data_IF_832462891698
#
_entry.id   IF_832462891698
#
_cell.length_a   1.000
_cell.length_b   1.000
_cell.length_c   1.000
_cell.angle_alpha   90.00
_cell.angle_beta   90.00
_cell.angle_gamma   90.00
#
_symmetry.space_group_name_H-M   'P 1'
#
loop_
_entity.id
_entity.type
_entity.pdbx_description
1 polymer ?
#
# COMPACT_ATOMS: atom_id res chain seq x y z
N UNK A 1 11.58 -2.36 4.26
CA UNK A 1 10.16 -2.53 4.69
C UNK A 1 9.33 -1.51 2.93
N UNK A 2 8.52 -2.83 2.29
CA UNK A 2 7.63 -2.52 0.98
C UNK A 2 6.32 -2.00 1.66
N UNK A 3 5.55 -1.06 1.67
CA UNK A 3 4.21 -0.85 2.12
C UNK A 3 3.96 0.03 1.29
N UNK A 4 2.12 -0.29 0.97
CA UNK A 4 1.49 0.40 0.10
C UNK A 4 0.05 -0.11 0.28
N UNK A 5 -0.89 0.04 -0.58
CA UNK A 5 -2.60 0.60 -0.60
C UNK A 5 -2.87 0.89 -2.00
N UNK A 6 -4.32 0.33 -1.40
CA UNK A 6 -5.05 0.41 -3.40
C UNK A 6 -5.55 1.72 -2.73
N UNK A 7 -5.96 2.58 -4.21
CA UNK A 7 -6.66 4.04 -3.64
C UNK A 7 -7.94 4.00 -2.97
N UNK A 8 -8.74 3.09 -3.25
CA UNK A 8 -10.64 2.97 -3.08
C UNK A 8 -10.77 1.49 -2.63
N UNK A 9 -9.83 0.90 -1.37
CA UNK A 9 -9.86 -0.12 -0.31
C UNK A 9 -11.56 -0.47 -0.22
N UNK A 10 -12.56 0.28 0.10
CA UNK A 10 -12.99 0.18 0.92
C UNK A 10 -14.49 0.43 -0.78
N UNK A 11 -14.07 0.56 -2.06
CA UNK A 11 -15.38 0.83 -2.93
C UNK A 11 -15.95 -0.71 -3.07
N UNK A 12 -15.83 -1.11 -3.42
CA UNK A 12 -16.39 -3.03 -3.21
C UNK A 12 -17.63 -2.70 -2.17
N UNK A 13 -18.08 -2.24 -0.97
CA UNK A 13 -18.62 -1.97 -0.22
C UNK A 13 -19.64 -1.10 -0.81
N UNK A 14 -19.84 -0.02 -1.40
CA UNK A 14 -20.51 0.83 -1.92
C UNK A 14 -20.81 1.00 -3.39
N UNK A 15 -20.06 0.26 -4.37
CA UNK A 15 -19.99 0.73 -6.18
C UNK A 15 -21.70 0.22 -6.68
N UNK A 16 -21.90 -0.83 -5.98
CA UNK A 16 -23.50 -1.33 -6.61
C UNK A 16 -24.43 -1.53 -5.62
N UNK A 17 -24.37 -0.99 -4.24
CA UNK A 17 -25.00 -0.94 -3.48
C UNK A 17 -26.19 -0.39 -3.58
N UNK A 18 -27.66 -0.91 -3.69
CA UNK A 18 -28.65 -0.20 -3.97
C UNK A 18 -29.38 0.90 -2.88
N UNK A 19 -30.19 1.83 -3.42
CA UNK A 19 -30.53 3.36 -2.32
C UNK A 19 -31.21 2.53 -1.30
N UNK A 20 -32.13 1.74 -1.12
CA UNK A 20 -32.31 1.77 -0.08
C UNK A 20 -31.10 0.73 1.05
N UNK A 21 -30.11 0.29 1.13
CA UNK A 21 -29.44 -0.65 1.90
C UNK A 21 -28.58 0.46 2.32
N UNK A 22 -27.96 1.45 1.66
CA UNK A 22 -27.23 2.43 2.05
C UNK A 22 -27.45 2.39 3.46
N UNK A 23 -26.48 2.54 4.44
CA UNK A 23 -26.58 2.17 6.23
C UNK A 23 -26.31 3.75 6.54
N UNK A 24 -27.22 4.37 7.06
CA UNK A 24 -27.15 5.90 7.23
C UNK A 24 -26.52 5.83 8.71
N UNK A 25 -26.10 4.95 9.36
CA UNK A 25 -24.85 5.24 10.52
C UNK A 25 -23.74 4.66 10.59
N UNK A 26 -22.94 4.54 9.29
CA UNK A 26 -22.38 4.38 8.57
C UNK A 26 -20.94 4.99 8.93
N UNK A 27 -21.05 5.89 9.50
CA UNK A 27 -19.87 6.72 10.46
C UNK A 27 -19.86 6.34 11.85
N UNK A 28 -20.69 5.93 12.08
CA UNK A 28 -21.17 5.63 13.51
C UNK A 28 -20.41 4.64 14.46
N UNK A 29 -20.86 3.73 13.11
CA UNK A 29 -20.64 2.55 13.32
C UNK A 29 -19.38 1.97 12.98
N UNK A 30 -18.29 2.64 12.42
CA UNK A 30 -17.04 2.55 11.75
C UNK A 30 -16.25 2.83 12.62
N UNK A 31 -16.74 4.81 13.79
CA UNK A 31 -15.55 4.96 14.30
C UNK A 31 -15.57 3.81 15.72
N UNK A 32 -16.96 3.08 16.04
CA UNK A 32 -17.05 2.17 16.76
C UNK A 32 -16.45 1.44 17.01
N UNK A 33 -15.68 0.98 15.91
CA UNK A 33 -14.85 -0.03 15.87
C UNK A 33 -13.12 0.28 16.47
N UNK A 34 -12.91 1.82 16.59
CA UNK A 34 -11.66 1.97 17.00
C UNK A 34 -11.66 3.11 18.18
N UNK A 35 -13.26 3.35 18.49
CA UNK A 35 -13.49 4.32 19.77
C UNK A 35 -14.65 3.54 20.80
N UNK A 36 -14.08 3.98 22.10
CA UNK A 36 -15.35 3.26 22.93
C UNK A 36 -16.71 4.18 23.31
N UNK A 37 -16.08 5.47 23.06
CA UNK A 37 -16.93 6.62 23.39
C UNK A 37 -17.52 7.35 21.81
N UNK A 38 -18.48 7.73 20.92
CA UNK A 38 -18.43 8.07 20.51
C UNK A 38 -19.92 9.18 20.72
N UNK A 39 -19.69 10.37 20.51
CA UNK A 39 -20.81 11.71 20.56
C UNK A 39 -21.13 11.50 19.39
N UNK A 40 -22.19 12.72 19.20
CA UNK A 40 -22.73 13.48 18.19
C UNK A 40 -21.84 14.58 17.21
N UNK A 41 -21.07 14.87 18.13
CA UNK A 41 -19.87 15.66 17.67
C UNK A 41 -18.73 15.43 17.09
N UNK A 42 -18.21 14.19 17.21
CA UNK A 42 -17.17 13.30 17.22
C UNK A 42 -18.03 12.61 15.13
N UNK A 43 -18.83 12.00 15.11
CA UNK A 43 -19.60 11.91 14.09
C UNK A 43 -19.66 12.98 12.85
N UNK A 44 -20.45 14.15 13.24
CA UNK A 44 -20.25 14.55 12.41
C UNK A 44 -19.53 15.64 12.14
N UNK A 45 -17.84 15.72 13.15
CA UNK A 45 -16.71 16.46 12.64
C UNK A 45 -16.26 15.07 11.25
N UNK A 46 -16.49 13.91 11.79
CA UNK A 46 -15.96 13.03 10.27
C UNK A 46 -16.82 13.08 9.36
N UNK A 47 -18.28 12.73 9.10
CA UNK A 47 -19.21 13.01 8.33
C UNK A 47 -18.87 14.41 7.23
N UNK A 48 -19.00 15.49 7.95
CA UNK A 48 -18.92 16.63 7.38
C UNK A 48 -17.37 16.94 6.45
N UNK A 49 -16.52 15.80 6.84
CA UNK A 49 -14.95 16.30 6.25
C UNK A 49 -15.02 15.18 4.80
N UNK A 50 -16.13 14.18 4.99
CA UNK A 50 -16.34 13.38 3.43
C UNK A 50 -17.76 13.88 2.90
N UNK A 51 -18.69 14.16 3.32
CA UNK A 51 -19.82 14.43 2.57
C UNK A 51 -20.67 15.28 2.64
N UNK A 52 -19.93 16.73 3.85
CA UNK A 52 -20.41 17.57 4.23
C UNK A 52 -21.93 17.76 4.50
N UNK A 53 -22.78 18.59 4.01
CA UNK A 53 -24.19 18.58 4.91
C UNK A 53 -25.22 16.98 3.89
N UNK A 54 -24.55 16.59 2.89
CA UNK A 54 -24.93 15.71 1.98
C UNK A 54 -25.76 14.30 2.91
N UNK A 55 -26.89 14.19 2.36
CA UNK A 55 -27.36 12.65 2.96
C UNK A 55 -26.62 11.07 2.44
N UNK A 56 -26.68 10.07 3.56
CA UNK A 56 -25.37 8.93 3.14
C UNK A 56 -26.60 8.30 1.60
N UNK A 57 -26.39 8.07 0.47
CA UNK A 57 -26.50 7.70 -0.85
C UNK A 57 -26.15 7.75 -1.36
N UNK A 58 -26.39 6.85 -2.69
CA UNK A 58 -25.75 6.87 -3.96
C UNK A 58 -24.81 7.51 -4.67
N UNK A 59 -25.62 8.76 -4.21
CA UNK A 59 -24.51 10.34 -5.03
C UNK A 59 -23.74 10.52 -4.39
N UNK A 60 -23.40 10.60 -3.11
CA UNK A 60 -22.03 10.06 -1.91
C UNK A 60 -20.91 9.20 -2.10
N UNK A 61 -21.54 7.69 -2.76
CA UNK A 61 -20.91 6.71 -2.99
C UNK A 61 -18.99 6.06 -3.01
N UNK A 62 -19.00 7.78 -3.51
CA UNK A 62 -17.19 7.43 -3.47
C UNK A 62 -16.70 7.94 -2.14
N UNK A 63 -17.10 9.05 -1.46
CA UNK A 63 -16.90 9.64 -0.72
C UNK A 63 -16.83 8.80 0.88
N UNK A 64 -18.18 7.74 0.93
CA UNK A 64 -18.20 6.66 1.63
C UNK A 64 -16.80 5.75 1.63
N UNK A 65 -16.96 5.41 0.66
CA UNK A 65 -15.18 4.74 0.10
C UNK A 65 -14.29 4.93 0.71
N UNK A 66 -14.10 6.43 -0.34
CA UNK A 66 -13.14 7.14 0.79
C UNK A 66 -12.95 7.47 2.20
N UNK A 67 -13.97 7.60 2.73
CA UNK A 67 -13.85 7.70 4.66
C UNK A 67 -13.69 6.53 5.12
N UNK A 68 -14.18 4.84 4.03
CA UNK A 68 -13.79 3.64 4.85
C UNK A 68 -12.38 3.29 4.36
N UNK A 69 -11.92 3.67 3.07
CA UNK A 69 -11.17 3.44 3.36
C UNK A 69 -9.88 3.65 3.77
N UNK A 70 -9.82 5.06 3.83
CA UNK A 70 -8.88 6.26 4.90
C UNK A 70 -9.37 5.65 6.52
N UNK A 71 -10.15 5.13 6.62
CA UNK A 71 -10.35 4.74 8.47
C UNK A 71 -9.59 3.58 8.59
N UNK A 72 -10.13 2.46 7.80
CA UNK A 72 -9.99 0.95 7.94
C UNK A 72 -8.50 0.25 7.30
N UNK A 73 -7.64 1.03 6.61
CA UNK A 73 -6.62 1.01 5.87
C UNK A 73 -5.67 1.95 5.95
N UNK A 74 -5.99 3.21 5.28
CA UNK A 74 -4.86 4.42 4.46
C UNK A 74 -4.23 4.97 5.39
N UNK A 75 -5.09 5.07 6.65
CA UNK A 75 -4.61 6.32 7.89
C UNK A 75 -4.04 4.53 8.83
N UNK A 76 -4.40 3.78 9.06
CA UNK A 76 -3.40 3.12 10.07
C UNK A 76 -2.31 2.56 9.01
N UNK A 77 -1.96 2.24 8.05
CA UNK A 77 -0.68 2.73 7.65
C UNK A 77 -0.01 3.68 7.71
N UNK A 78 -0.61 4.86 7.16
CA UNK A 78 -0.03 6.16 7.37
C UNK A 78 0.67 6.63 9.04
N UNK A 79 -0.15 6.55 9.77
CA UNK A 79 0.09 6.38 11.01
C UNK A 79 1.85 5.85 11.58
N UNK A 80 1.91 4.64 10.94
CA UNK A 80 2.66 3.76 11.43
C UNK A 80 3.92 4.06 10.74
N UNK A 81 3.90 4.83 9.63
CA UNK A 81 5.43 4.87 8.95
C UNK A 81 6.23 5.64 9.74
N UNK A 82 5.81 7.03 10.58
CA UNK A 82 7.16 7.92 11.62
C UNK A 82 7.92 6.52 12.42
N UNK A 83 6.84 5.12 12.86
CA UNK A 83 7.11 4.35 14.15
C UNK A 83 8.52 3.54 13.26
N UNK A 84 8.28 3.50 12.08
CA UNK A 84 9.47 2.40 11.45
C UNK A 84 10.70 3.75 11.18
N UNK A 85 10.33 4.44 10.38
CA UNK A 85 11.94 5.71 10.17
C UNK A 85 12.46 6.00 11.62
N UNK A 86 11.81 5.36 12.93
CA UNK A 86 12.33 6.14 14.18
C UNK A 86 13.06 5.37 14.25
N UNK A 87 12.46 3.42 13.89
CA UNK A 87 13.48 2.56 13.84
C UNK A 87 14.42 1.85 13.01
N UNK A 88 14.64 2.99 12.11
CA UNK A 88 15.86 2.93 11.19
C UNK A 88 15.59 2.32 9.88
N UNK A 89 13.81 1.90 9.60
CA UNK A 89 14.05 1.18 8.37
C UNK A 89 13.64 2.56 6.97
N UNK A 90 14.26 1.88 6.44
CA UNK A 90 14.31 2.27 4.77
C UNK A 90 12.96 1.80 3.84
N UNK A 91 11.79 2.66 3.97
CA UNK A 91 10.62 2.44 3.58
C UNK A 91 10.44 2.76 2.51
N UNK A 92 9.89 1.76 1.53
CA UNK A 92 9.52 2.18 0.19
C UNK A 92 7.86 2.53 0.16
N UNK A 93 7.26 2.88 -0.33
CA UNK A 93 5.54 3.28 -0.54
C UNK A 93 5.32 3.62 -1.81
N UNK A 94 3.93 2.75 -1.88
CA UNK A 94 3.35 2.66 -3.14
C UNK A 94 1.78 2.79 -3.03
N UNK A 95 0.93 3.35 -3.94
CA UNK A 95 -0.43 3.88 -4.23
C UNK A 95 -0.98 3.01 -5.25
N UNK A 96 -1.42 1.82 -5.43
CA UNK A 96 -2.09 0.96 -6.25
C UNK A 96 -3.66 1.97 -7.22
N UNK A 97 -3.16 2.33 -8.27
CA UNK A 97 -4.55 2.91 -8.86
C UNK A 97 -4.84 2.61 -10.34
N UNK A 98 -4.50 1.75 -10.63
CA UNK A 98 -4.76 0.91 -11.90
C UNK A 98 -6.19 0.42 -11.82
N UNK A 99 -6.89 0.62 -12.70
CA UNK A 99 -8.09 0.11 -13.42
C UNK A 99 -8.03 -0.90 -14.74
N UNK A 100 -7.86 -1.87 -14.59
CA UNK A 100 -7.50 -2.40 -16.06
C UNK A 100 -8.75 -4.03 -15.90
N UNK A 101 -8.69 -4.50 -16.88
CA UNK A 101 -8.82 -5.72 -17.16
C UNK A 101 -9.03 -7.40 -16.72
N UNK A 102 -7.67 -6.97 -15.19
CA UNK A 102 -7.63 -8.09 -14.18
C UNK A 102 -8.16 -7.79 -12.77
N UNK A 103 -8.05 -6.29 -12.35
CA UNK A 103 -9.05 -6.21 -11.09
C UNK A 103 -10.12 -6.92 -10.68
N UNK A 104 -9.51 -8.18 -10.11
CA UNK A 104 -10.30 -9.25 -9.69
C UNK A 104 -11.62 -8.83 -8.89
N UNK A 105 -11.65 -8.39 -8.13
CA UNK A 105 -12.64 -7.97 -7.10
C UNK A 105 -13.96 -7.06 -7.82
N UNK A 106 -13.20 -6.07 -8.94
CA UNK A 106 -14.06 -5.67 -9.51
C UNK A 106 -14.84 -6.48 -10.85
N UNK A 107 -13.85 -7.40 -11.32
CA UNK A 107 -14.81 -8.46 -12.79
C UNK A 107 -16.08 -9.09 -11.23
N UNK A 108 -15.57 -9.53 -10.24
CA UNK A 108 -16.45 -10.40 -9.41
C UNK A 108 -17.82 -9.86 -9.10
N UNK A 109 -17.59 -8.13 -8.40
CA UNK A 109 -18.32 -8.28 -8.26
C UNK A 109 -19.49 -6.90 -9.45
N UNK A 110 -18.95 -7.19 -10.36
CA UNK A 110 -19.22 -6.33 -11.55
C UNK A 110 -19.00 -4.30 -11.18
N UNK A 111 -17.69 -4.35 -10.55
CA UNK A 111 -17.85 -2.90 -9.95
C UNK A 111 -17.32 -1.68 -11.27
N UNK A 112 -18.07 -0.80 -12.10
CA UNK A 112 -17.13 -0.14 -13.35
C UNK A 112 -17.10 1.35 -12.81
N UNK A 113 -16.73 1.65 -11.54
CA UNK A 113 -16.02 2.93 -10.88
C UNK A 113 -14.16 2.64 -11.07
N UNK A 114 -13.99 3.99 -10.69
CA UNK A 114 -12.47 4.64 -10.61
C UNK A 114 -11.68 3.69 -9.78
N UNK A 115 -10.14 3.58 -10.18
CA UNK A 115 -9.42 3.21 -9.36
C UNK A 115 -9.50 1.54 -9.06
N UNK A 116 -8.61 1.14 -7.93
CA UNK A 116 -8.39 -0.19 -7.47
C UNK A 116 -8.91 -0.61 -5.98
N UNK A 117 -9.81 -1.63 -5.96
CA UNK A 117 -10.23 -1.99 -4.17
C UNK A 117 -9.46 -2.86 -3.86
N UNK A 118 -9.96 -3.31 -3.41
CA UNK A 118 -8.86 -3.89 -2.23
C UNK A 118 -8.71 -5.71 -2.49
N UNK A 119 -7.22 -5.53 -2.88
CA UNK A 119 -6.87 -7.09 -2.91
C UNK A 119 -6.62 -7.26 -4.75
N UNK A 120 -7.21 -5.78 -5.56
CA UNK A 120 -6.77 -5.97 -7.04
C UNK A 120 -5.83 -5.66 -7.50
N UNK A 121 -4.45 -5.19 -6.69
CA UNK A 121 -3.03 -5.73 -7.16
C UNK A 121 -2.54 -6.48 -6.88
N UNK A 122 -2.92 -7.51 -6.24
CA UNK A 122 -2.20 -8.79 -5.95
C UNK A 122 -2.58 -9.69 -6.97
N UNK A 123 -3.71 -9.41 -7.93
CA UNK A 123 -3.75 -10.20 -9.59
C UNK A 123 -2.30 -9.93 -10.58
N UNK A 124 -2.03 -8.51 -10.37
CA UNK A 124 -0.77 -7.94 -11.15
C UNK A 124 0.38 -8.78 -10.77
N UNK A 125 0.41 -9.17 -9.49
CA UNK A 125 1.74 -10.14 -8.95
C UNK A 125 1.48 -11.22 -9.01
N UNK A 126 0.76 -11.97 -8.96
CA UNK A 126 0.84 -13.15 -9.08
C UNK A 126 -0.38 -13.68 -10.09
N UNK A 127 0.09 -14.89 -10.92
CA UNK A 127 -1.12 -15.60 -11.31
C UNK A 127 -1.73 -16.50 -10.99
N UNK A 128 -3.23 -16.09 -10.96
CA UNK A 128 -4.49 -16.32 -10.53
C UNK A 128 -5.42 -17.36 -11.45
N UNK A 129 -5.45 -18.56 -11.35
CA UNK A 129 -6.58 -19.41 -11.87
C UNK A 129 -7.69 -19.42 -12.36
N UNK A 130 -8.42 -17.87 -11.80
CA UNK A 130 -9.53 -17.68 -12.17
C UNK A 130 -9.62 -16.30 -13.26
N UNK A 131 -8.53 -16.36 -13.82
CA UNK A 131 -8.12 -15.08 -14.86
C UNK A 131 -8.01 -15.31 -16.09
N UNK A 132 -8.72 -14.35 -17.48
CA UNK A 132 -8.29 -14.98 -18.36
C UNK A 132 -6.55 -15.30 -19.10
N UNK A 133 -6.70 -16.18 -20.01
CA UNK A 133 -5.14 -16.97 -20.22
C UNK A 133 -4.41 -15.77 -21.21
N UNK A 134 -5.27 -15.27 -21.46
CA UNK A 134 -4.47 -13.50 -22.33
C UNK A 134 -4.77 -12.30 -21.77
N UNK A 135 -3.47 -11.64 -21.15
CA UNK A 135 -3.59 -10.27 -21.17
C UNK A 135 -3.87 -9.28 -21.89
N UNK A 136 -4.37 -8.30 -21.72
CA UNK A 136 -4.44 -7.03 -22.97
C UNK A 136 -3.39 -6.50 -22.61
N UNK A 137 -2.21 -5.71 -23.54
CA UNK A 137 -1.34 -5.41 -23.76
C UNK A 137 -0.76 -3.89 -22.03
N UNK A 138 -2.28 -3.64 -22.17
CA UNK A 138 -2.23 -2.75 -21.01
C UNK A 138 -2.11 -3.14 -19.73
N UNK A 139 -2.47 -4.49 -19.37
CA UNK A 139 -2.34 -5.37 -18.30
C UNK A 139 -1.37 -5.63 -17.92
N UNK A 140 -0.85 -6.24 -19.01
CA UNK A 140 0.60 -6.63 -19.37
C UNK A 140 1.66 -5.96 -19.08
N UNK A 141 1.57 -4.45 -19.45
CA UNK A 141 2.52 -3.63 -19.01
C UNK A 141 2.42 -3.48 -17.64
N UNK A 142 1.37 -3.74 -16.60
CA UNK A 142 1.14 -3.25 -15.18
C UNK A 142 1.86 -4.61 -14.46
N UNK A 143 1.84 -5.74 -14.79
CA UNK A 143 2.04 -6.83 -14.70
C UNK A 143 3.35 -6.92 -14.38
N UNK A 144 4.47 -6.31 -15.75
CA UNK A 144 5.82 -6.13 -15.96
C UNK A 144 6.15 -4.92 -14.89
N UNK A 145 5.50 -4.18 -14.62
CA UNK A 145 6.21 -3.23 -14.11
C UNK A 145 6.04 -3.28 -12.35
N UNK A 146 4.84 -3.50 -11.78
CA UNK A 146 5.06 -4.10 -10.72
C UNK A 146 5.65 -5.77 -10.24
N UNK A 147 6.00 -6.75 -11.18
CA UNK A 147 6.80 -7.55 -10.59
C UNK A 147 8.25 -6.95 -10.70
N UNK A 148 8.50 -6.14 -11.74
CA UNK A 148 10.00 -5.69 -11.82
C UNK A 148 10.08 -4.98 -10.47
N UNK A 149 9.24 -3.71 -10.15
CA UNK A 149 9.68 -2.85 -8.85
C UNK A 149 9.68 -4.30 -7.29
N UNK A 150 8.59 -5.21 -7.04
CA UNK A 150 8.60 -5.97 -6.03
C UNK A 150 9.96 -6.87 -6.20
N UNK A 151 10.44 -7.09 -7.41
CA UNK A 151 11.83 -8.39 -7.78
C UNK A 151 12.96 -7.38 -7.12
N UNK A 152 12.82 -6.06 -7.83
CA UNK A 152 13.66 -4.87 -7.34
C UNK A 152 13.84 -4.99 -6.11
N UNK A 153 13.03 -4.73 -5.37
CA UNK A 153 13.04 -3.95 -4.07
C UNK A 153 13.79 -5.63 -3.36
N UNK A 154 13.01 -6.82 -3.84
CA UNK A 154 13.59 -8.25 -3.19
C UNK A 154 14.93 -7.97 -3.42
N UNK A 155 15.57 -7.95 -4.70
CA UNK A 155 16.84 -8.09 -5.07
C UNK A 155 17.69 -7.26 -4.53
N UNK A 156 17.60 -6.03 -4.10
CA UNK A 156 18.17 -4.85 -3.32
C UNK A 156 18.59 -5.52 -2.33
N UNK A 157 17.53 -6.02 -1.16
CA UNK A 157 17.66 -6.88 0.19
C UNK A 157 18.56 -7.53 -0.21
N UNK A 158 18.73 -8.54 -0.66
CA UNK A 158 19.49 -9.76 -0.78
C UNK A 158 20.99 -9.33 -1.28
N UNK A 159 21.49 -8.49 -2.39
CA UNK A 159 22.59 -7.91 -2.53
C UNK A 159 23.43 -7.11 -1.36
N UNK A 160 22.38 -6.57 -0.62
CA UNK A 160 23.17 -6.07 0.65
C UNK A 160 23.23 -7.13 1.55
N UNK A 161 22.21 -8.16 1.99
CA UNK A 161 23.17 -9.29 2.95
C UNK A 161 24.14 -9.90 2.49
N UNK A 162 24.37 -10.33 0.72
CA UNK A 162 25.52 -10.84 0.52
C UNK A 162 26.77 -10.12 0.86
N UNK A 163 26.23 -8.91 0.82
CA UNK A 163 27.79 -7.83 1.00
C UNK A 163 28.01 -8.03 2.50
N UNK A 164 27.13 -8.05 3.63
CA UNK A 164 27.34 -7.97 4.72
C UNK A 164 27.99 -9.61 5.21
N UNK A 165 27.56 -10.51 4.63
CA UNK A 165 27.97 -11.71 4.54
C UNK A 165 29.34 -12.04 4.33
N UNK A 166 30.07 -11.63 3.10
CA UNK A 166 31.62 -10.95 3.03
C UNK A 166 31.98 -10.38 3.65
N UNK A 167 31.71 -9.62 4.34
CA UNK A 167 32.72 -8.68 5.21
C UNK A 167 32.62 -9.77 6.77
N UNK A 168 32.00 -10.64 6.80
CA UNK A 168 31.67 -11.65 8.07
C UNK A 168 32.80 -12.33 7.76
N UNK A 169 32.95 -13.18 7.05
CA UNK A 169 33.94 -14.20 6.27
C UNK A 169 34.74 -13.98 6.49
N UNK A 170 35.91 -14.51 7.95
CA UNK A 170 37.42 -14.05 7.70
C UNK A 170 38.03 -14.89 7.29
N UNK A 171 38.63 -14.90 5.83
CA UNK A 171 39.51 -15.77 5.28
C UNK A 171 39.75 -17.47 5.90
N UNK A 172 39.47 -18.07 6.24
CA UNK A 172 40.17 -18.95 6.38
C UNK A 172 41.02 -19.91 5.51
N UNK A 173 42.57 -20.19 5.46
CA UNK A 173 43.23 -20.52 4.44
C UNK A 173 42.11 -22.29 4.03
N UNK A 174 41.52 -22.46 3.37
CA UNK A 174 40.91 -23.87 2.99
C UNK A 174 41.98 -24.38 2.00
N UNK A 175 42.59 -25.28 2.30
CA UNK A 175 43.14 -26.78 1.80
C UNK A 175 42.08 -27.62 0.59
N UNK A 176 42.22 -27.39 -0.42
CA UNK A 176 42.09 -27.78 -1.62
C UNK A 176 41.59 -29.01 -1.49
N UNK A 177 40.42 -30.35 -1.19
CA UNK A 177 40.10 -30.78 -1.97
C UNK A 177 38.55 -31.61 -2.46
N UNK A 178 37.64 -30.64 -2.20
CA UNK A 178 36.28 -31.16 -2.48
C UNK A 178 35.63 -30.58 -3.81
N UNK A 179 34.89 -31.15 -4.45
CA UNK A 179 34.70 -31.23 -5.88
C UNK A 179 33.23 -31.10 -5.85
N UNK A 180 32.58 -30.55 -4.94
CA UNK A 180 31.10 -29.97 -5.20
C UNK A 180 31.31 -28.70 -5.48
N UNK A 181 30.52 -28.63 -6.67
CA UNK A 181 30.07 -27.36 -7.60
C UNK A 181 29.75 -25.96 -6.88
N UNK A 182 30.65 -25.15 -6.45
CA UNK A 182 30.50 -23.99 -5.89
C UNK A 182 30.26 -23.27 -6.83
N UNK A 183 28.72 -22.94 -6.60
CA UNK A 183 28.04 -21.88 -7.88
C UNK A 183 28.87 -20.58 -8.11
N UNK A 184 29.84 -20.48 -8.84
CA UNK A 184 30.03 -19.18 -8.23
C UNK A 184 30.09 -17.79 -7.81
N UNK A 185 30.26 -17.26 -6.98
CA UNK A 185 29.88 -16.14 -6.28
C UNK A 185 30.03 -15.28 -7.33
N UNK A 186 31.14 -14.94 -8.26
CA UNK A 186 31.31 -13.96 -9.09
C UNK A 186 29.93 -13.92 -10.50
N UNK A 187 29.76 -14.97 -10.99
CA UNK A 187 28.74 -15.40 -11.52
C UNK A 187 27.52 -15.25 -11.56
N UNK A 188 27.06 -15.47 -10.22
CA UNK A 188 25.70 -14.81 -9.27
C UNK A 188 25.71 -13.53 -9.52
N UNK A 189 27.09 -13.00 -8.74
CA UNK A 189 26.56 -11.27 -8.63
C UNK A 189 27.21 -11.00 -10.30
N UNK A 190 27.22 -11.21 -11.18
CA UNK A 190 27.64 -10.52 -12.91
C UNK A 190 26.04 -10.84 -13.27
N UNK A 191 25.75 -11.77 -13.18
CA UNK A 191 23.84 -12.09 -13.31
C UNK A 191 22.96 -11.13 -12.21
N UNK A 192 23.11 -11.17 -11.76
CA UNK A 192 22.62 -10.11 -10.65
C UNK A 192 22.47 -9.10 -11.01
N UNK A 193 23.79 -8.69 -11.44
CA UNK A 193 23.87 -6.92 -11.94
C UNK A 193 23.62 -6.64 -13.19
N UNK A 194 23.47 -7.86 -13.84
CA UNK A 194 22.94 -8.01 -15.17
C UNK A 194 21.08 -7.40 -15.34
N UNK A 195 20.34 -8.27 -14.43
CA UNK A 195 19.48 -8.03 -14.49
C UNK A 195 18.87 -7.03 -13.80
N UNK A 196 19.69 -6.53 -12.95
CA UNK A 196 19.60 -5.17 -12.35
C UNK A 196 19.41 -3.52 -13.48
N UNK A 197 20.33 -3.71 -14.35
CA UNK A 197 20.62 -3.24 -15.06
C UNK A 197 19.42 -2.51 -16.49
N UNK A 198 18.99 -4.08 -16.87
CA UNK A 198 17.93 -4.19 -17.76
C UNK A 198 16.49 -3.78 -16.88
N UNK A 199 16.15 -4.02 -15.74
CA UNK A 199 15.43 -3.85 -14.35
C UNK A 199 15.04 -2.17 -14.70
N UNK A 200 16.31 -1.74 -14.21
CA UNK A 200 16.10 0.13 -14.16
C UNK A 200 15.60 0.87 -15.69
N UNK A 201 15.94 0.11 -16.58
CA UNK A 201 15.61 0.76 -17.78
C UNK A 201 13.89 0.37 -18.17
N UNK A 202 13.64 -0.22 -17.76
CA UNK A 202 12.08 -0.75 -17.68
C UNK A 202 11.05 0.11 -16.63
N UNK A 203 11.63 0.83 -15.45
CA UNK A 203 10.95 1.70 -14.50
C UNK A 203 11.38 3.22 -14.47
N UNK A 204 10.93 3.42 -15.68
CA UNK A 204 11.12 4.80 -16.44
C UNK A 204 11.00 5.66 -14.89
N UNK A 205 10.55 5.38 -13.67
CA UNK A 205 10.52 6.10 -12.48
C UNK A 205 11.31 6.10 -11.65
N UNK A 206 12.72 6.41 -10.96
CA UNK A 206 13.21 6.34 -10.07
C UNK A 206 12.96 6.14 -8.38
N UNK A 207 12.59 5.28 -7.96
CA UNK A 207 11.66 5.12 -6.95
C UNK A 207 12.51 5.40 -5.71
N UNK A 208 11.93 6.71 -4.95
CA UNK A 208 12.62 6.97 -3.61
C UNK A 208 12.11 6.62 -2.40
N UNK A 209 12.29 5.93 -1.07
CA UNK A 209 12.01 5.67 -0.05
C UNK A 209 11.53 7.03 0.60
N UNK A 210 10.55 7.27 1.74
CA UNK A 210 10.19 7.90 2.07
C UNK A 210 11.45 8.66 3.37
N UNK A 211 11.31 9.74 3.39
CA UNK A 211 12.43 10.41 4.55
C UNK A 211 11.54 11.27 5.76
N UNK A 212 12.13 11.42 6.54
CA UNK A 212 11.75 12.44 7.76
C UNK A 212 11.03 14.03 6.93
N UNK A 213 11.55 14.25 5.91
CA UNK A 213 11.08 15.33 5.22
C UNK A 213 10.15 15.16 4.28
N UNK A 214 10.16 14.08 3.55
CA UNK A 214 9.41 13.51 2.56
C UNK A 214 8.89 12.15 2.66
N UNK A 215 7.27 12.50 2.77
CA UNK A 215 6.83 11.41 2.05
C UNK A 215 6.82 10.62 0.81
N UNK A 216 7.53 10.50 0.12
CA UNK A 216 7.23 9.75 -1.41
C UNK A 216 6.80 8.95 -1.29
N UNK A 217 6.17 9.03 -2.72
CA UNK A 217 5.37 7.43 -3.00
C UNK A 217 5.32 7.44 -4.40
N UNK A 218 5.33 5.66 -4.85
CA UNK A 218 5.24 5.38 -6.24
C UNK A 218 3.73 5.35 -6.45
N UNK A 219 2.58 6.01 -7.75
CA UNK A 219 1.80 6.04 -7.81
C UNK A 219 1.88 5.10 -8.98
N UNK A 220 0.84 3.74 -8.80
CA UNK A 220 0.81 2.57 -10.09
C UNK A 220 -0.54 2.93 -10.45
N UNK A 221 -0.59 3.87 -11.66
CA UNK A 221 -1.53 3.92 -12.50
C UNK A 221 -0.73 3.30 -13.70
N UNK A 222 -1.85 3.77 -15.41
CA UNK A 222 -0.95 3.37 -16.25
C UNK A 222 0.19 3.77 -16.69
N UNK A 223 0.45 5.00 -15.89
CA UNK A 223 2.12 5.04 -15.70
C UNK A 223 2.34 5.46 -14.43
N UNK A 224 3.83 4.74 -14.20
CA UNK A 224 4.46 4.51 -12.96
C UNK A 224 4.78 6.44 -12.50
N UNK A 225 4.80 7.37 -11.69
CA UNK A 225 4.49 8.49 -10.91
C UNK A 225 5.03 8.81 -9.61
N UNK A 226 6.23 8.79 -9.28
CA UNK A 226 6.87 9.45 -8.32
C UNK A 226 6.15 11.27 -7.33
N UNK A 227 5.52 10.75 -6.93
CA UNK A 227 4.19 11.66 -5.66
C UNK A 227 5.07 11.97 -4.51
N UNK A 228 4.54 12.98 -3.41
CA UNK A 228 4.35 13.20 -2.43
C UNK A 228 3.05 13.13 -1.13
N UNK A 229 3.48 13.09 -0.40
CA UNK A 229 2.30 13.36 0.62
C UNK A 229 0.81 12.61 -0.08
N UNK A 230 0.37 11.22 -0.56
CA UNK A 230 -0.52 10.63 -0.82
C UNK A 230 -1.71 11.17 0.61
N UNK A 231 -2.73 11.66 -0.35
CA UNK A 231 -4.07 12.15 1.10
C UNK A 231 -3.78 13.24 1.59
N UNK A 232 -2.87 14.02 1.35
CA UNK A 232 -2.31 14.99 2.68
C UNK A 232 -3.64 15.39 3.12
N UNK A 233 -4.82 15.99 2.77
CA UNK A 233 -5.93 16.57 3.28
C UNK A 233 -6.65 15.68 4.35
N UNK A 234 -6.96 14.82 4.19
CA UNK A 234 -7.35 13.75 4.70
C UNK A 234 -6.06 13.28 5.68
N UNK A 235 -4.86 12.78 5.69
CA UNK A 235 -4.11 12.39 6.94
C UNK A 235 -4.30 13.69 7.64
N UNK A 236 -3.85 14.34 7.44
CA UNK A 236 -4.34 16.27 8.38
C UNK A 236 -5.25 15.74 9.07
N UNK A 237 -6.44 15.72 8.42
CA UNK A 237 -7.47 15.43 9.36
C UNK A 237 -7.46 14.62 10.42
N UNK A 238 -7.38 13.26 9.77
CA UNK A 238 -7.37 12.13 10.75
C UNK A 238 -5.89 12.39 11.98
N UNK A 239 -5.08 12.79 11.68
CA UNK A 239 -3.83 13.05 12.69
C UNK A 239 -4.66 13.96 13.74
N UNK A 240 -5.36 15.07 13.10
CA UNK A 240 -5.57 16.11 14.34
C UNK A 240 -6.58 15.12 15.09
N UNK A 241 -7.82 14.77 14.05
CA UNK A 241 -9.01 13.76 15.01
C UNK A 241 -8.73 12.85 15.81
N UNK A 242 -7.74 11.72 15.81
CA UNK A 242 -6.68 10.73 16.61
C UNK A 242 -6.09 11.68 17.77
N UNK A 243 -5.84 12.78 17.82
CA UNK A 243 -5.05 13.49 18.88
C UNK A 243 -5.77 14.24 19.71
N UNK A 244 -6.94 14.75 19.04
CA UNK A 244 -8.39 15.17 19.95
C UNK A 244 -8.76 14.31 20.90
N UNK A 245 -8.80 13.08 20.14
CA UNK A 245 -10.27 12.10 20.30
C UNK A 245 -9.08 10.49 20.98
N UNK A 246 -8.18 10.51 21.68
CA UNK A 246 -7.08 9.80 21.92
C UNK A 246 -7.52 9.05 23.47
N UNK A 247 -8.20 9.94 23.93
CA UNK A 247 -8.71 9.35 25.17
C UNK A 247 -10.18 8.36 25.01
N UNK A 248 -10.49 8.60 24.01
CA UNK A 248 -12.09 8.08 23.68
C UNK A 248 -11.25 6.26 22.67
N UNK A 249 -9.92 6.49 22.34
CA UNK A 249 -9.43 5.00 21.70
C UNK A 249 -9.82 3.84 23.01
N UNK A 250 -10.08 2.73 21.67
CA UNK A 250 -10.38 1.22 22.59
C UNK A 250 -9.01 1.23 23.11
N UNK A 251 -8.75 0.64 24.08
CA UNK A 251 -7.17 0.04 24.72
C UNK A 251 -6.16 1.35 25.22
N UNK A 252 -6.98 2.56 25.16
CA UNK A 252 -6.11 3.61 25.62
C UNK A 252 -6.09 3.56 27.47
N UNK A 253 -4.78 3.56 27.46
CA UNK A 253 -4.92 3.47 29.41
C UNK A 253 -3.88 4.96 29.66
N UNK A 254 -4.55 5.31 30.49
CA UNK A 254 -4.60 6.64 31.29
C UNK A 254 -3.10 7.15 31.75
N UNK A 255 -2.30 5.38 32.52
CA UNK A 255 -1.04 5.48 32.77
C UNK A 255 0.14 5.16 31.35
N UNK A 256 -0.21 5.53 30.23
CA UNK A 256 0.98 4.87 29.37
C UNK A 256 1.84 6.84 28.65
N UNK A 257 1.97 7.63 30.03
CA UNK A 257 2.51 8.80 29.98
C UNK A 257 2.66 9.31 31.65
N UNK A 258 2.91 8.40 32.70
CA UNK A 258 3.64 8.88 33.88
C UNK A 258 5.05 8.27 33.69
#
# INVERSE_FOLDING_TARGET
>A
ILVGYNNLERLFEYANKREDNYNKNVFDDNLALAFNTIDKDHVKLVRNSYIEDEDVSVTVKYDLAEFYSDFSFIYPIHRSLPKYLENGAKIFYYVFKYAGGRNFVKLRENITGPGAVHSDEKVYLFDMTVLPETNTPEDQAIIDKITIMWTYFVKKIWVNILFLLRGLTRPNPINSTDHHNPMNLKFVSLFFQRSYSETTELLSVKWIPISKDALNYLEIDKELTLKKRPKQTQMAFWDLYYKINKQHLKGYRSTDFN
#
